data_IF_045136336730
#
_entry.id   IF_045136336730
#
_cell.length_a   1.000
_cell.length_b   1.000
_cell.length_c   1.000
_cell.angle_alpha   90.00
_cell.angle_beta   90.00
_cell.angle_gamma   90.00
#
_symmetry.space_group_name_H-M   'P 1'
#
loop_
_entity.id
_entity.type
_entity.pdbx_description
1 polymer ?
#
# COMPACT_ATOMS: atom_id res chain seq x y z
N UNK A 1 48.67 -18.66 -22.14
CA UNK A 1 50.02 -18.39 -21.69
C UNK A 1 50.81 -17.15 -22.66
N UNK A 2 50.95 -15.95 -22.20
CA UNK A 2 51.68 -15.34 -22.99
C UNK A 2 53.05 -16.11 -23.40
N UNK A 3 53.37 -15.43 -25.06
CA UNK A 3 54.27 -16.48 -25.44
C UNK A 3 55.65 -15.95 -24.69
N UNK A 4 55.96 -15.29 -24.25
CA UNK A 4 56.91 -14.85 -23.62
C UNK A 4 57.88 -15.72 -21.75
N UNK A 5 56.88 -16.07 -21.06
CA UNK A 5 57.02 -16.80 -20.03
C UNK A 5 57.11 -17.96 -20.63
N UNK A 6 56.46 -18.46 -21.37
CA UNK A 6 56.44 -19.90 -22.06
C UNK A 6 58.13 -19.93 -22.59
N UNK A 7 58.58 -19.24 -23.49
CA UNK A 7 59.81 -19.34 -23.82
C UNK A 7 60.95 -19.51 -22.98
N UNK A 8 60.75 -18.50 -21.27
CA UNK A 8 61.84 -18.40 -20.32
C UNK A 8 61.60 -19.84 -19.87
N UNK A 9 60.52 -20.70 -19.70
CA UNK A 9 60.80 -21.92 -19.12
C UNK A 9 61.20 -22.58 -19.92
N UNK A 10 60.97 -22.98 -21.41
CA UNK A 10 61.36 -23.97 -22.22
C UNK A 10 63.39 -23.73 -21.88
N UNK A 11 63.65 -22.47 -22.04
CA UNK A 11 64.82 -22.30 -21.54
C UNK A 11 65.70 -22.61 -20.38
N UNK A 12 64.40 -22.29 -19.42
CA UNK A 12 65.16 -22.71 -18.18
C UNK A 12 65.46 -24.68 -17.64
N UNK A 13 64.27 -25.20 -18.37
CA UNK A 13 64.35 -26.79 -18.31
C UNK A 13 65.14 -27.09 -19.48
N UNK A 14 65.78 -26.78 -20.87
CA UNK A 14 67.01 -27.16 -21.52
C UNK A 14 68.27 -26.92 -20.91
N UNK A 15 68.52 -25.82 -19.83
CA UNK A 15 69.97 -25.21 -19.42
C UNK A 15 70.28 -26.23 -18.17
N UNK A 16 68.70 -27.32 -17.62
CA UNK A 16 69.48 -27.99 -16.42
C UNK A 16 68.55 -27.77 -15.32
N UNK A 17 68.52 -26.57 -15.10
CA UNK A 17 67.70 -25.60 -13.98
C UNK A 17 66.64 -25.44 -13.17
N UNK A 18 65.76 -27.07 -12.52
CA UNK A 18 64.90 -27.33 -12.53
C UNK A 18 64.10 -26.08 -11.46
N UNK A 19 65.12 -25.67 -10.24
CA UNK A 19 64.88 -24.85 -9.18
C UNK A 19 64.05 -23.51 -9.81
N UNK A 20 64.89 -22.92 -10.46
CA UNK A 20 64.79 -21.96 -11.13
C UNK A 20 62.90 -22.36 -11.89
N UNK A 21 63.07 -22.78 -12.48
CA UNK A 21 61.80 -23.56 -13.08
C UNK A 21 60.11 -23.48 -12.85
N UNK A 22 60.68 -24.24 -11.35
CA UNK A 22 59.88 -24.12 -9.94
C UNK A 22 59.13 -22.76 -9.56
N UNK A 23 59.89 -21.99 -9.45
CA UNK A 23 59.81 -20.63 -8.81
C UNK A 23 59.35 -20.03 -10.08
N UNK A 24 59.33 -20.10 -11.54
CA UNK A 24 59.09 -19.28 -12.45
C UNK A 24 57.53 -19.86 -12.61
N UNK A 25 57.26 -21.05 -12.75
CA UNK A 25 56.02 -21.81 -12.47
C UNK A 25 55.22 -21.24 -11.92
N UNK A 26 55.41 -20.95 -10.59
CA UNK A 26 54.68 -21.14 -9.08
C UNK A 26 54.43 -19.31 -9.07
N UNK A 27 55.39 -18.68 -10.16
CA UNK A 27 55.33 -16.98 -10.34
C UNK A 27 53.99 -16.90 -11.23
N UNK A 28 53.90 -17.28 -12.48
CA UNK A 28 53.17 -17.58 -13.27
C UNK A 28 51.42 -17.94 -12.85
N UNK A 29 51.56 -19.04 -11.98
CA UNK A 29 50.08 -19.27 -11.34
C UNK A 29 49.50 -18.19 -10.61
N UNK A 30 50.29 -17.85 -9.27
CA UNK A 30 50.15 -16.50 -8.75
C UNK A 30 49.68 -15.13 -9.33
N UNK A 31 50.48 -14.85 -10.35
CA UNK A 31 50.21 -13.78 -11.73
C UNK A 31 48.94 -13.88 -12.23
N UNK A 32 48.42 -15.36 -12.77
CA UNK A 32 46.92 -15.78 -13.36
C UNK A 32 46.06 -15.50 -12.34
N UNK A 33 46.29 -15.92 -10.87
CA UNK A 33 45.18 -15.99 -9.83
C UNK A 33 45.23 -14.80 -9.33
N UNK A 34 45.98 -13.84 -9.46
CA UNK A 34 45.83 -12.19 -9.46
C UNK A 34 44.69 -11.80 -10.36
N UNK A 35 45.12 -12.15 -11.76
CA UNK A 35 44.29 -11.58 -12.61
C UNK A 35 42.86 -12.00 -12.48
N UNK A 36 42.18 -12.95 -12.15
CA UNK A 36 41.39 -13.62 -12.36
C UNK A 36 40.50 -12.88 -11.05
N UNK A 37 41.43 -12.89 -9.92
CA UNK A 37 40.76 -11.99 -8.40
C UNK A 37 40.33 -10.81 -8.97
N UNK A 38 40.62 -9.90 -9.71
CA UNK A 38 40.67 -8.39 -10.39
C UNK A 38 39.81 -8.58 -11.02
N UNK A 39 40.20 -9.45 -12.12
CA UNK A 39 38.36 -9.61 -13.01
C UNK A 39 37.01 -9.99 -12.14
N UNK A 40 37.03 -10.87 -11.10
CA UNK A 40 36.07 -10.86 -10.44
C UNK A 40 35.61 -10.33 -9.60
N UNK A 41 36.30 -9.14 -8.77
CA UNK A 41 36.27 -8.16 -8.02
C UNK A 41 35.62 -6.41 -8.44
N UNK A 42 36.33 -6.34 -10.24
CA UNK A 42 35.43 -5.30 -11.07
C UNK A 42 34.32 -5.67 -10.95
N UNK A 43 33.75 -7.21 -11.60
CA UNK A 43 32.48 -7.88 -11.63
C UNK A 43 31.50 -7.63 -10.56
N UNK A 44 32.00 -8.28 -9.41
CA UNK A 44 31.11 -7.76 -8.12
C UNK A 44 31.47 -6.10 -7.96
N UNK A 45 32.17 -5.44 -8.03
CA UNK A 45 31.19 -3.83 -7.87
C UNK A 45 30.50 -3.39 -8.74
N UNK A 46 30.89 -3.71 -10.10
CA UNK A 46 29.47 -3.70 -10.74
C UNK A 46 28.15 -3.91 -10.82
N UNK A 47 28.22 -5.52 -10.33
CA UNK A 47 27.24 -5.93 -10.26
C UNK A 47 26.38 -5.13 -8.82
N UNK A 48 27.02 -4.51 -7.42
CA UNK A 48 27.17 -4.07 -6.54
C UNK A 48 26.43 -2.69 -7.08
N UNK A 49 26.63 -2.29 -7.65
CA UNK A 49 26.41 -1.10 -8.67
C UNK A 49 25.27 -1.00 -8.89
N UNK A 50 25.40 -1.88 -9.60
CA UNK A 50 23.46 -1.66 -10.21
C UNK A 50 22.52 -2.56 -9.53
N UNK A 51 22.95 -3.25 -8.11
CA UNK A 51 22.05 -3.53 -7.14
C UNK A 51 21.92 -2.35 -6.48
N UNK A 52 22.62 -1.21 -5.93
CA UNK A 52 22.14 -0.14 -5.32
C UNK A 52 21.10 1.08 -6.24
N UNK A 53 21.64 1.10 -7.45
CA UNK A 53 20.96 2.14 -8.34
C UNK A 53 19.34 1.13 -8.70
N UNK A 54 19.34 -0.21 -8.36
CA UNK A 54 17.94 -0.55 -8.46
C UNK A 54 17.23 -0.75 -7.29
N UNK A 55 18.17 -0.44 -6.17
CA UNK A 55 17.21 -0.39 -4.76
C UNK A 55 16.27 0.95 -4.68
N UNK A 56 17.56 2.35 -5.35
CA UNK A 56 16.97 3.15 -5.26
C UNK A 56 16.02 3.62 -6.21
N UNK A 57 15.88 2.99 -7.18
CA UNK A 57 14.83 2.45 -8.21
C UNK A 57 13.58 2.29 -7.51
N UNK A 58 13.51 1.24 -6.75
CA UNK A 58 12.42 0.21 -6.49
C UNK A 58 11.87 1.47 -5.43
N UNK A 59 12.91 1.99 -4.45
CA UNK A 59 12.54 2.80 -3.10
C UNK A 59 11.49 3.98 -3.36
N UNK A 60 11.83 4.66 -4.67
CA UNK A 60 11.61 5.63 -5.78
C UNK A 60 10.00 4.91 -5.84
N UNK A 61 10.11 4.19 -6.06
CA UNK A 61 8.56 3.21 -7.20
C UNK A 61 7.53 2.99 -5.87
N UNK A 62 8.02 2.53 -4.63
CA UNK A 62 7.14 2.52 -3.29
C UNK A 62 6.94 3.58 -2.48
N UNK A 63 7.35 4.53 -3.01
CA UNK A 63 7.25 5.83 -2.45
C UNK A 63 6.01 6.68 -2.66
N UNK A 64 5.94 6.59 -4.25
CA UNK A 64 5.14 7.32 -4.94
C UNK A 64 3.60 6.53 -4.82
N UNK A 65 3.97 5.27 -4.67
CA UNK A 65 2.77 4.36 -4.89
C UNK A 65 2.48 4.63 -3.80
N UNK A 66 3.05 4.85 -2.12
CA UNK A 66 2.31 4.95 -0.50
C UNK A 66 2.02 6.63 -0.68
N UNK A 67 2.06 7.39 -1.54
CA UNK A 67 1.53 8.79 -1.47
C UNK A 67 0.37 8.94 -2.45
N UNK A 68 0.16 8.22 -2.96
CA UNK A 68 -0.93 8.13 -3.64
C UNK A 68 -1.69 7.25 -2.94
N UNK A 69 -1.51 6.17 -2.38
CA UNK A 69 -2.20 5.85 -1.17
C UNK A 69 -2.76 6.35 -0.01
N UNK A 70 -2.26 7.30 0.17
CA UNK A 70 -1.97 8.34 1.87
C UNK A 70 -3.14 9.26 1.16
N UNK A 71 -3.07 9.55 -0.47
CA UNK A 71 -3.84 10.50 -1.03
C UNK A 71 -5.83 9.97 -1.04
N UNK A 72 -5.70 8.66 -1.09
CA UNK A 72 -6.60 7.46 -1.49
C UNK A 72 -7.76 7.79 -0.15
N UNK A 73 -6.66 7.39 1.41
CA UNK A 73 -6.75 7.31 2.31
C UNK A 73 -7.74 8.63 3.04
N UNK A 74 -7.44 9.91 2.80
CA UNK A 74 -7.45 11.23 3.03
C UNK A 74 -8.96 11.00 2.42
N UNK A 75 -8.94 10.92 0.75
CA UNK A 75 -10.17 11.03 0.31
C UNK A 75 -11.39 10.61 1.15
N UNK A 76 -11.13 8.88 1.73
CA UNK A 76 -12.14 8.07 1.95
C UNK A 76 -12.62 8.80 3.38
N UNK A 77 -11.46 9.19 4.19
CA UNK A 77 -11.53 9.87 5.63
C UNK A 77 -12.29 10.83 5.13
N UNK A 78 -12.10 11.56 4.46
CA UNK A 78 -13.40 12.63 4.21
C UNK A 78 -14.71 12.47 3.75
N UNK A 79 -14.72 11.51 2.67
CA UNK A 79 -15.88 10.75 2.21
C UNK A 79 -16.94 9.99 3.74
N UNK A 80 -16.08 9.06 4.39
CA UNK A 80 -16.25 8.38 5.72
C UNK A 80 -17.15 9.91 6.24
N UNK A 81 -16.16 10.77 6.99
CA UNK A 81 -17.27 11.51 7.68
C UNK A 81 -18.26 12.39 7.46
N UNK A 82 -18.20 12.66 6.01
CA UNK A 82 -19.35 13.12 5.15
C UNK A 82 -20.56 12.31 5.41
N UNK A 83 -20.07 10.96 5.41
CA UNK A 83 -21.35 10.02 5.73
C UNK A 83 -21.71 9.87 7.18
N UNK A 84 -20.85 10.24 8.15
CA UNK A 84 -21.44 9.93 9.73
C UNK A 84 -22.43 11.81 9.88
N UNK A 85 -21.66 12.43 9.74
CA UNK A 85 -22.97 13.84 9.15
C UNK A 85 -24.56 14.12 8.55
N UNK A 86 -24.47 12.98 7.07
CA UNK A 86 -25.70 12.97 7.06
C UNK A 86 -26.02 11.82 8.04
N UNK A 87 -25.89 10.67 8.51
CA UNK A 87 -26.26 9.75 9.53
C UNK A 87 -27.42 11.12 10.71
N UNK A 88 -26.30 11.83 11.04
CA UNK A 88 -26.53 12.77 12.42
C UNK A 88 -27.66 13.59 12.02
N UNK A 89 -27.82 14.32 10.70
CA UNK A 89 -29.23 14.92 10.35
C UNK A 89 -30.24 14.27 10.09
N UNK A 90 -30.18 12.87 9.69
CA UNK A 90 -30.97 12.31 9.79
C UNK A 90 -31.83 11.81 10.98
N UNK A 91 -30.86 11.51 12.14
CA UNK A 91 -31.06 10.68 13.09
C UNK A 91 -32.09 11.75 13.93
N UNK A 92 -31.18 13.30 13.81
CA UNK A 92 -31.71 14.69 14.27
C UNK A 92 -33.33 14.66 13.92
N UNK A 93 -33.39 14.99 12.41
CA UNK A 93 -34.94 14.98 12.12
C UNK A 93 -35.74 13.81 12.73
N UNK A 94 -35.35 12.82 12.28
CA UNK A 94 -36.28 11.47 13.32
C UNK A 94 -36.39 11.87 14.84
N UNK A 95 -35.57 12.38 15.26
CA UNK A 95 -35.60 12.52 16.99
C UNK A 95 -36.53 13.52 17.45
N UNK A 96 -36.34 15.15 16.60
CA UNK A 96 -36.55 15.91 16.82
C UNK A 96 -38.22 15.91 16.11
N UNK A 97 -38.67 15.11 15.51
CA UNK A 97 -40.21 15.09 15.03
C UNK A 97 -40.03 15.90 13.98
N UNK A 98 -39.67 15.99 13.26
CA UNK A 98 -39.34 17.52 11.94
C UNK A 98 -40.55 16.87 10.94
N UNK A 99 -40.94 17.38 10.65
CA UNK A 99 -42.07 17.26 9.11
C UNK A 99 -40.65 16.54 8.00
N UNK A 100 -41.37 15.63 7.12
CA UNK A 100 -41.12 15.28 5.88
C UNK A 100 -40.54 16.39 5.14
N UNK A 101 -39.29 16.39 4.07
CA UNK A 101 -38.61 17.43 3.53
C UNK A 101 -37.52 16.65 2.47
N UNK A 102 -38.04 17.33 0.83
CA UNK A 102 -37.55 16.02 -0.10
C UNK A 102 -35.80 15.86 0.12
N UNK A 103 -35.18 17.18 0.41
CA UNK A 103 -33.63 16.76 0.86
C UNK A 103 -33.51 15.69 1.57
N UNK A 104 -34.24 15.31 2.74
CA UNK A 104 -34.02 14.05 3.80
C UNK A 104 -33.68 13.05 2.85
N UNK A 105 -34.33 12.49 1.65
CA UNK A 105 -33.73 11.33 1.17
C UNK A 105 -32.70 11.17 0.55
N UNK A 106 -31.93 12.53 0.08
CA UNK A 106 -30.64 12.94 -0.25
C UNK A 106 -29.54 12.16 0.62
N UNK A 107 -30.23 13.03 1.89
CA UNK A 107 -29.07 12.13 3.46
C UNK A 107 -29.26 10.68 4.21
N UNK A 108 -30.49 10.17 3.14
CA UNK A 108 -30.65 8.66 3.59
C UNK A 108 -30.15 8.01 2.61
N UNK A 109 -29.48 8.40 1.10
CA UNK A 109 -28.75 8.03 0.18
C UNK A 109 -27.00 7.94 0.57
N UNK A 110 -26.96 9.28 0.79
CA UNK A 110 -25.40 9.97 1.03
C UNK A 110 -24.88 8.93 2.55
N UNK A 111 -25.55 8.71 3.50
CA UNK A 111 -25.03 8.33 4.66
C UNK A 111 -24.75 7.22 4.90
N UNK A 112 -25.01 6.07 3.24
CA UNK A 112 -24.82 5.12 3.11
C UNK A 112 -24.36 4.81 2.20
N UNK A 113 -23.75 5.61 1.39
CA UNK A 113 -22.49 5.43 0.72
C UNK A 113 -21.18 4.87 0.80
N UNK A 114 -20.78 3.72 0.74
CA UNK A 114 -19.35 3.25 0.48
C UNK A 114 -18.16 3.58 0.60
N UNK A 115 -17.34 3.37 1.29
CA UNK A 115 -15.76 4.11 0.79
C UNK A 115 -15.08 2.42 0.70
N UNK A 116 -14.25 2.94 -0.23
CA UNK A 116 -13.41 1.53 -0.73
C UNK A 116 -11.50 1.84 -0.85
N UNK A 117 -10.73 1.52 0.10
CA UNK A 117 -9.44 1.79 -0.39
C UNK A 117 -8.85 1.56 -1.49
N UNK A 118 -8.37 1.70 -2.39
CA UNK A 118 -7.74 1.90 -3.34
C UNK A 118 -6.16 2.14 -3.58
N UNK A 119 -5.43 0.74 -3.27
CA UNK A 119 -3.99 0.95 -3.07
C UNK A 119 -2.84 0.47 -4.48
N UNK A 120 -1.59 0.70 -4.19
CA UNK A 120 -1.03 0.18 -5.63
C UNK A 120 -0.14 -0.61 -4.67
N UNK A 121 0.00 -1.60 -5.42
CA UNK A 121 0.45 -3.17 -5.26
C UNK A 121 2.16 -3.05 -6.26
N UNK A 122 1.84 -2.23 -7.13
CA UNK A 122 2.79 -2.81 -8.20
C UNK A 122 4.35 -2.61 -7.95
N UNK A 123 4.30 -1.96 -6.89
CA UNK A 123 6.18 -1.38 -6.58
C UNK A 123 6.56 -2.44 -5.47
N UNK A 124 5.45 -2.70 -4.34
CA UNK A 124 5.72 -4.18 -3.27
C UNK A 124 6.14 -5.35 -4.08
N UNK A 125 5.26 -5.56 -5.44
CA UNK A 125 4.97 -7.01 -6.19
C UNK A 125 6.51 -7.00 -7.07
N UNK A 126 7.25 -5.64 -7.36
CA UNK A 126 8.36 -5.88 -8.16
C UNK A 126 9.33 -6.63 -6.78
N UNK A 127 9.31 -5.57 -5.78
CA UNK A 127 10.58 -5.60 -4.59
C UNK A 127 10.31 -7.33 -4.65
N UNK A 128 9.03 -7.86 -4.25
CA UNK A 128 9.32 -9.50 -3.57
C UNK A 128 9.60 -10.45 -5.10
N UNK A 129 9.21 -10.18 -5.84
CA UNK A 129 9.57 -10.60 -7.41
C UNK A 129 11.58 -10.62 -7.34
N UNK A 130 12.02 -9.49 -6.97
CA UNK A 130 13.21 -9.07 -7.41
C UNK A 130 14.09 -9.72 -6.13
N UNK A 131 13.40 -10.17 -5.14
CA UNK A 131 13.82 -10.04 -3.30
C UNK A 131 14.16 -9.29 -2.64
N UNK A 132 13.36 -9.33 -1.30
CA UNK A 132 12.88 -8.42 -0.45
C UNK A 132 14.62 -7.90 0.11
N UNK A 133 15.64 -8.41 -0.29
CA UNK A 133 17.20 -8.43 0.07
C UNK A 133 17.70 -7.27 -0.89
N UNK A 134 16.95 -6.75 -1.83
CA UNK A 134 17.43 -5.64 -2.73
C UNK A 134 17.11 -4.41 -1.58
N UNK A 135 16.61 -4.22 -0.54
CA UNK A 135 16.83 -3.12 0.16
C UNK A 135 17.55 -3.82 1.50
N UNK A 136 18.82 -3.32 1.18
CA UNK A 136 19.90 -2.99 2.33
C UNK A 136 19.42 -3.20 3.43
N UNK A 137 19.02 -1.74 3.97
CA UNK A 137 18.52 -1.50 5.01
C UNK A 137 17.34 -2.20 5.75
N UNK A 138 18.01 -3.18 6.53
CA UNK A 138 16.66 -4.34 7.11
C UNK A 138 15.64 -3.69 7.78
N UNK A 139 15.92 -2.68 8.78
CA UNK A 139 14.80 -1.78 9.49
C UNK A 139 13.19 -1.51 8.15
N UNK A 140 14.24 -0.82 7.36
CA UNK A 140 13.23 -0.68 6.37
C UNK A 140 12.43 -1.54 5.51
N UNK A 141 13.26 -2.23 5.44
CA UNK A 141 12.70 -3.80 4.13
C UNK A 141 11.47 -4.04 5.23
N UNK A 142 11.60 -4.25 6.56
CA UNK A 142 11.14 -5.01 7.58
C UNK A 142 9.73 -3.88 7.93
N UNK A 143 9.57 -2.74 7.64
CA UNK A 143 8.74 -1.27 7.63
C UNK A 143 7.77 -1.71 6.46
N UNK A 144 8.23 -1.40 5.33
CA UNK A 144 7.97 -2.25 4.12
C UNK A 144 7.05 -3.26 4.41
N UNK A 145 7.53 -4.41 4.33
CA UNK A 145 7.08 -5.73 4.32
C UNK A 145 5.35 -5.49 5.03
N UNK A 146 5.64 -4.92 6.62
CA UNK A 146 4.67 -4.46 7.53
C UNK A 146 3.39 -4.24 7.18
N UNK A 147 3.86 -2.79 6.48
CA UNK A 147 2.48 -1.93 5.80
C UNK A 147 2.10 -2.93 4.67
N UNK A 148 2.21 -3.34 3.41
CA UNK A 148 2.37 -3.75 2.91
C UNK A 148 1.66 -5.06 3.16
N UNK A 149 2.16 -6.00 3.74
CA UNK A 149 1.55 -7.73 3.94
C UNK A 149 0.37 -7.73 5.28
N UNK A 150 0.78 -6.99 6.26
CA UNK A 150 0.17 -6.83 7.35
C UNK A 150 -1.17 -6.09 7.65
N UNK A 151 -0.26 -4.79 7.36
CA UNK A 151 -1.48 -3.58 7.87
C UNK A 151 -2.53 -3.02 6.65
N UNK A 152 -1.94 -3.39 5.42
CA UNK A 152 -3.05 -2.89 4.18
C UNK A 152 -4.10 -4.37 4.54
N UNK A 153 -3.42 -5.44 4.63
CA UNK A 153 -4.65 -6.98 4.69
C UNK A 153 -5.49 -6.68 5.91
N UNK A 154 -4.63 -6.35 7.26
CA UNK A 154 -6.16 -6.09 7.98
C UNK A 154 -6.85 -4.74 8.16
N UNK A 155 -6.27 -3.88 7.27
CA UNK A 155 -7.06 -2.81 7.07
C UNK A 155 -8.59 -2.89 5.97
N UNK A 156 -8.25 -3.53 5.16
CA UNK A 156 -8.63 -3.65 3.90
C UNK A 156 -9.84 -4.71 4.33
N UNK A 157 -9.62 -6.24 5.30
CA UNK A 157 -10.64 -7.20 5.94
C UNK A 157 -11.94 -6.54 6.86
N UNK A 158 -11.20 -5.29 7.76
CA UNK A 158 -11.53 -4.31 8.48
C UNK A 158 -13.22 -3.57 7.80
N UNK A 159 -12.31 -2.94 6.65
CA UNK A 159 -12.95 -2.05 5.52
C UNK A 159 -14.35 -2.73 5.58
N UNK A 160 -14.00 -4.01 4.74
CA UNK A 160 -15.17 -5.17 4.21
C UNK A 160 -15.89 -5.59 5.24
N UNK A 161 -16.09 -5.54 6.38
CA UNK A 161 -16.65 -6.17 7.63
C UNK A 161 -17.51 -4.38 8.06
N UNK A 162 -16.92 -3.83 8.35
CA UNK A 162 -17.87 -2.66 9.15
C UNK A 162 -18.10 -1.68 7.73
N UNK A 163 -17.85 -1.95 6.36
CA UNK A 163 -18.66 -0.79 5.57
C UNK A 163 -19.41 -1.58 4.52
N UNK A 164 -18.79 -2.45 3.44
CA UNK A 164 -19.03 -3.35 2.61
C UNK A 164 -20.28 -4.19 2.86
N UNK A 165 -19.58 -4.97 3.79
CA UNK A 165 -21.42 -6.16 4.30
C UNK A 165 -21.89 -5.39 5.30
N UNK A 166 -21.47 -4.58 6.04
CA UNK A 166 -23.00 -3.82 6.51
C UNK A 166 -23.64 -3.24 5.47
N UNK A 167 -23.01 -2.26 4.68
CA UNK A 167 -24.24 -1.52 3.97
C UNK A 167 -25.23 -2.33 3.27
N UNK A 168 -24.77 -3.65 2.51
CA UNK A 168 -25.31 -5.09 1.95
C UNK A 168 -26.49 -5.78 2.91
N UNK A 169 -26.02 -5.52 4.27
CA UNK A 169 -26.89 -6.12 5.09
C UNK A 169 -27.89 -4.74 5.10
N UNK A 170 -27.57 -3.97 5.17
CA UNK A 170 -28.78 -2.92 5.17
C UNK A 170 -29.75 -2.94 4.12
N UNK A 171 -28.93 -2.74 2.86
CA UNK A 171 -30.00 -3.31 1.58
C UNK A 171 -30.83 -3.86 1.18
N UNK A 172 -30.41 -5.25 1.97
CA UNK A 172 -30.65 -6.43 1.76
C UNK A 172 -32.27 -6.57 2.66
N UNK A 173 -31.86 -6.29 4.18
CA UNK A 173 -33.13 -6.73 5.24
C UNK A 173 -33.38 -5.48 6.38
N UNK A 174 -32.82 -4.46 6.22
CA UNK A 174 -33.42 -3.14 6.62
C UNK A 174 -34.47 -2.52 5.68
N UNK A 175 -33.33 -1.94 4.61
CA UNK A 175 -34.43 -1.18 3.93
C UNK A 175 -35.58 -1.37 2.92
N UNK A 176 -35.47 -2.42 2.19
CA UNK A 176 -36.47 -2.90 1.26
C UNK A 176 -38.27 -2.79 1.62
N UNK A 177 -38.28 -2.61 2.93
CA UNK A 177 -39.69 -2.09 4.01
C UNK A 177 -39.79 -1.02 4.06
N UNK A 178 -38.72 -0.24 3.92
CA UNK A 178 -38.94 1.44 4.29
C UNK A 178 -38.58 2.45 3.18
N UNK A 179 -38.03 1.88 1.96
CA UNK A 179 -37.80 2.75 0.98
C UNK A 179 -38.24 2.67 -0.29
N UNK A 180 -38.75 3.48 -0.90
CA UNK A 180 -39.63 2.95 -2.46
C UNK A 180 -38.73 1.96 -2.97
N UNK A 181 -37.24 2.51 -3.41
CA UNK A 181 -36.09 1.76 -4.04
C UNK A 181 -34.57 1.86 -3.47
N UNK A 182 -33.72 1.12 -4.18
CA UNK A 182 -32.37 1.47 -3.60
C UNK A 182 -31.77 1.53 -5.11
N UNK A 183 -30.23 2.23 -4.72
CA UNK A 183 -29.65 2.24 -6.06
C UNK A 183 -29.89 3.19 -7.21
N UNK A 184 -31.32 4.10 -6.18
CA UNK A 184 -31.07 5.79 -7.56
C UNK A 184 -29.94 6.74 -7.37
N UNK A 185 -29.75 6.88 -8.65
CA UNK A 185 -28.88 7.55 -9.02
C UNK A 185 -29.47 8.62 -9.58
N UNK A 186 -28.89 10.43 -9.35
CA UNK A 186 -29.50 11.33 -10.80
C UNK A 186 -28.37 10.99 -11.72
N UNK A 187 -28.42 10.56 -12.96
CA UNK A 187 -27.46 10.46 -13.61
C UNK A 187 -27.16 12.23 -14.37
N UNK A 188 -27.85 12.82 -13.71
CA UNK A 188 -27.93 14.19 -14.56
C UNK A 188 -27.00 14.95 -13.57
N UNK A 189 -26.60 14.76 -12.70
CA UNK A 189 -26.19 15.50 -12.04
C UNK A 189 -24.67 15.03 -11.68
N UNK A 190 -23.68 15.70 -11.78
CA UNK A 190 -21.90 15.72 -11.83
C UNK A 190 -21.82 14.42 -10.53
N UNK A 191 -22.16 15.12 -9.56
CA UNK A 191 -21.94 14.11 -8.02
C UNK A 191 -22.21 12.59 -7.79
N UNK A 192 -23.24 12.17 -8.58
CA UNK A 192 -23.67 11.05 -8.37
C UNK A 192 -24.78 10.87 -7.23
N UNK A 193 -25.34 11.82 -6.58
CA UNK A 193 -26.14 11.61 -5.45
C UNK A 193 -27.27 10.32 -5.35
N UNK A 194 -26.56 9.58 -4.47
CA UNK A 194 -27.51 8.70 -4.17
C UNK A 194 -28.53 8.89 -3.23
N UNK A 195 -29.94 8.21 -3.57
CA UNK A 195 -31.24 8.96 -3.02
C UNK A 195 -31.69 7.69 -2.67
N UNK A 196 -32.63 7.71 -1.16
CA UNK A 196 -33.21 7.14 -0.63
C UNK A 196 -35.12 7.08 -0.45
N UNK A 197 -35.73 7.65 -0.65
CA UNK A 197 -36.76 8.09 -0.94
C UNK A 197 -37.99 7.45 0.28
N UNK A 198 -38.43 7.28 1.30
CA UNK A 198 -39.09 6.69 2.37
C UNK A 198 -40.61 6.17 2.21
N UNK A 199 -41.14 4.83 1.96
CA UNK A 199 -42.30 5.25 2.10
C UNK A 199 -43.09 5.67 2.96
N UNK A 200 -42.49 5.48 4.20
CA UNK A 200 -43.76 6.82 4.95
C UNK A 200 -42.28 6.89 6.18
N UNK A 201 -42.23 8.56 6.10
CA UNK A 201 -41.18 9.30 7.16
C UNK A 201 -41.79 9.10 8.46
N UNK A 202 -42.92 9.20 8.70
CA UNK A 202 -43.71 8.96 10.14
C UNK A 202 -44.02 7.94 11.15
N UNK A 203 -43.74 7.25 9.92
CA UNK A 203 -43.72 5.41 10.76
C UNK A 203 -42.39 5.44 10.94
N UNK A 204 -41.14 5.96 10.33
CA UNK A 204 -39.30 5.50 10.13
C UNK A 204 -39.12 6.51 11.40
N UNK A 205 -39.42 7.49 12.18
CA UNK A 205 -40.00 8.05 13.34
C UNK A 205 -39.96 7.28 14.42
N UNK A 206 -40.46 6.33 14.45
CA UNK A 206 -40.97 5.60 15.45
C UNK A 206 -40.41 3.98 15.33
N UNK A 207 -39.44 3.99 14.21
CA UNK A 207 -38.91 1.95 14.12
C UNK A 207 -37.94 1.89 14.98
N UNK A 208 -37.92 1.36 15.65
CA UNK A 208 -36.52 0.73 16.13
C UNK A 208 -35.47 0.61 15.51
N UNK A 209 -36.33 -0.75 14.60
CA UNK A 209 -34.88 -1.64 14.32
C UNK A 209 -34.17 -0.58 13.18
N UNK A 210 -34.82 0.34 13.07
CA UNK A 210 -34.10 1.34 11.59
C UNK A 210 -33.39 2.76 12.26
N UNK A 211 -33.84 3.13 13.34
CA UNK A 211 -33.04 3.58 14.07
C UNK A 211 -32.60 3.23 15.21
N UNK A 212 -32.33 1.78 15.14
CA UNK A 212 -30.91 1.15 15.97
C UNK A 212 -30.28 0.79 15.06
N UNK A 213 -30.34 0.57 13.80
CA UNK A 213 -29.57 0.19 12.11
C UNK A 213 -28.15 1.44 11.76
N UNK A 214 -29.10 2.61 11.73
CA UNK A 214 -28.66 4.11 11.35
C UNK A 214 -27.57 4.43 12.44
N UNK A 215 -27.90 4.21 13.54
CA UNK A 215 -26.94 4.58 14.98
C UNK A 215 -25.64 3.99 15.26
N UNK A 216 -25.91 2.43 15.16
CA UNK A 216 -25.35 1.25 14.76
C UNK A 216 -24.42 1.47 13.49
N UNK A 217 -24.93 1.61 12.46
CA UNK A 217 -23.87 1.80 11.39
C UNK A 217 -22.94 3.39 11.23
N UNK A 218 -23.20 3.75 11.90
CA UNK A 218 -23.17 5.31 12.17
C UNK A 218 -22.14 5.15 13.09
N UNK A 219 -21.75 4.63 13.94
CA UNK A 219 -20.89 4.52 15.01
C UNK A 219 -19.67 3.68 14.98
N UNK A 220 -20.05 2.71 13.89
CA UNK A 220 -19.21 1.30 13.09
C UNK A 220 -18.52 2.75 12.02
N UNK A 221 -18.95 3.51 11.50
CA UNK A 221 -18.02 4.54 10.73
C UNK A 221 -17.36 5.43 11.48
N UNK A 222 -17.89 5.93 12.58
CA UNK A 222 -17.25 6.55 13.66
C UNK A 222 -15.81 6.10 14.36
N UNK A 223 -15.78 4.59 14.64
CA UNK A 223 -14.49 4.10 14.71
C UNK A 223 -13.61 3.58 13.58
N UNK A 224 -14.40 3.18 12.70
CA UNK A 224 -13.69 3.12 11.50
C UNK A 224 -13.01 4.52 11.20
N UNK A 225 -13.34 5.81 11.22
CA UNK A 225 -12.58 7.09 10.72
C UNK A 225 -11.75 7.01 12.05
N UNK A 226 -11.60 7.47 13.25
CA UNK A 226 -11.16 7.29 13.97
C UNK A 226 -10.23 6.62 14.72
N UNK A 227 -10.23 5.30 14.64
CA UNK A 227 -9.42 4.26 15.03
C UNK A 227 -8.65 4.16 13.60
N UNK A 228 -9.01 3.20 12.78
CA UNK A 228 -8.78 2.70 11.67
C UNK A 228 -7.98 3.62 10.70
N UNK A 229 -8.18 4.42 10.33
CA UNK A 229 -7.96 5.55 9.69
C UNK A 229 -6.88 6.48 10.31
N UNK A 230 -7.61 7.10 10.91
CA UNK A 230 -6.65 8.24 11.56
C UNK A 230 -5.77 7.85 12.56
N UNK A 231 -5.83 6.63 13.38
CA UNK A 231 -4.84 6.32 14.39
C UNK A 231 -3.71 5.19 14.13
N UNK A 232 -4.12 4.42 12.73
CA UNK A 232 -3.38 2.86 12.66
C UNK A 232 -2.73 3.14 11.11
N UNK A 233 -3.46 3.44 10.37
CA UNK A 233 -3.27 3.32 9.16
C UNK A 233 -2.26 4.48 8.42
N UNK A 234 -2.85 5.57 8.53
CA UNK A 234 -2.70 6.92 8.04
C UNK A 234 -1.34 7.13 8.67
N UNK A 235 -1.07 7.25 9.86
CA UNK A 235 0.19 7.30 10.40
C UNK A 235 1.27 6.14 9.86
N UNK A 236 0.74 5.17 9.67
CA UNK A 236 1.81 4.00 9.21
C UNK A 236 2.55 4.01 7.54
N UNK A 237 1.29 4.70 6.94
CA UNK A 237 2.02 4.78 5.78
C UNK A 237 2.64 6.00 5.43
N UNK A 238 2.48 7.25 6.08
CA UNK A 238 3.09 8.87 6.59
C UNK A 238 4.55 8.52 6.78
N UNK A 239 4.91 7.61 8.14
CA UNK A 239 5.68 7.18 9.04
C UNK A 239 6.76 6.44 8.07
N UNK A 240 6.31 5.69 6.68
CA UNK A 240 7.07 4.62 5.75
C UNK A 240 7.29 5.52 5.01
N UNK A 241 6.48 6.46 4.25
CA UNK A 241 6.73 7.78 3.43
C UNK A 241 8.19 8.55 3.52
N UNK A 242 8.76 8.83 4.49
CA UNK A 242 9.48 9.64 5.88
C UNK A 242 10.54 8.45 5.77
N UNK A 243 10.66 6.92 6.01
CA UNK A 243 11.83 6.33 6.40
C UNK A 243 12.21 6.30 5.01
N UNK A 244 11.53 5.91 4.10
CA UNK A 244 12.00 5.80 1.92
C UNK A 244 12.95 6.85 1.64
N UNK A 245 11.50 8.33 1.95
CA UNK A 245 12.53 9.71 1.72
C UNK A 245 13.94 9.82 2.46
N UNK A 246 14.20 9.15 3.56
CA UNK A 246 15.70 9.60 4.45
C UNK A 246 16.45 8.75 3.80
N UNK A 247 16.20 6.95 3.60
CA UNK A 247 17.10 6.56 2.87
C UNK A 247 16.81 6.94 1.37
N UNK A 248 16.37 6.69 0.56
CA UNK A 248 16.74 7.39 -1.11
C UNK A 248 17.92 8.78 -0.45
N UNK A 249 17.55 9.70 0.19
CA UNK A 249 19.05 10.90 0.95
C UNK A 249 20.04 9.69 1.38
N UNK A 250 19.86 9.16 1.96
CA UNK A 250 21.22 8.79 2.43
C UNK A 250 22.34 7.48 1.14
N UNK A 251 21.21 6.63 0.30
CA UNK A 251 21.33 5.92 -0.79
C UNK A 251 22.29 6.99 -2.02
N UNK A 252 21.81 8.24 -2.17
CA UNK A 252 22.02 9.29 -3.69
C UNK A 252 23.46 10.06 -3.41
N UNK A 253 23.72 10.09 -2.01
CA UNK A 253 24.96 10.76 -1.55
C UNK A 253 26.33 10.23 -1.61
#
# INVERSE_FOLDING_TARGET
>A
MIKFFRQIRYNLMNSGKTSKYFKYAIGEIILVMIGILLALQVNNWNQNRLRAIEEVRVLKALKVGLETDLTDLNYNATSIQNSIAHANTVLKSLKNNEPYRDSIADHFGIMMFPVKFLYSTSAFETLKAKGIDLVTNAQLRDAIVGVYDSNYTFFLETEKVIVLDEVERGFRTVLPSRFEESYVFDLSKANYMPRLVPLNFEILKQDQEFIYFIKSYRNRLNTFLNFHYKKIIMPQVENLIDELDAEIKTLEN
#
